data_IF_059386119474
#
_entry.id   IF_059386119474
#
_cell.length_a   1.000
_cell.length_b   1.000
_cell.length_c   1.000
_cell.angle_alpha   90.00
_cell.angle_beta   90.00
_cell.angle_gamma   90.00
#
_symmetry.space_group_name_H-M   'P 1'
#
loop_
_entity.id
_entity.type
_entity.pdbx_description
1 polymer ?
#
# COMPACT_ATOMS: atom_id res chain seq x y z
N UNK A 1 -4.61 -4.56 17.15
CA UNK A 1 -4.80 -5.93 17.90
C UNK A 1 -5.92 -5.74 18.34
N UNK A 2 -7.24 -6.88 18.25
CA UNK A 2 -8.63 -6.58 19.45
C UNK A 2 -8.05 -7.11 20.56
N UNK A 3 -8.24 -6.76 21.37
CA UNK A 3 -8.13 -6.84 23.21
C UNK A 3 -8.45 -8.22 22.75
N UNK A 4 -9.15 -8.71 23.08
CA UNK A 4 -9.09 -10.35 23.21
C UNK A 4 -8.46 -11.18 22.46
N UNK A 5 -7.48 -10.64 21.41
CA UNK A 5 -6.75 -11.81 20.72
C UNK A 5 -5.50 -11.88 21.49
N UNK A 6 -4.99 -10.52 21.89
CA UNK A 6 -3.79 -10.15 22.47
C UNK A 6 -3.81 -11.00 23.62
N UNK A 7 -5.02 -11.20 24.81
CA UNK A 7 -5.32 -11.90 26.16
C UNK A 7 -5.25 -13.21 25.96
N UNK A 8 -6.10 -14.27 24.44
CA UNK A 8 -5.44 -15.28 24.13
C UNK A 8 -4.38 -15.47 23.54
N UNK A 9 -3.39 -14.85 23.07
CA UNK A 9 -2.49 -15.25 23.15
C UNK A 9 -1.51 -15.46 24.40
N UNK A 10 -1.62 -14.65 25.26
CA UNK A 10 -1.17 -15.09 26.37
C UNK A 10 -1.87 -15.77 27.37
N UNK A 11 -3.03 -16.46 26.89
CA UNK A 11 -3.28 -17.18 28.00
C UNK A 11 -2.69 -18.68 26.86
N UNK A 12 -2.37 -18.68 25.83
CA UNK A 12 -2.02 -19.62 25.17
C UNK A 12 -0.08 -19.86 25.60
N UNK A 13 0.16 -18.73 26.24
CA UNK A 13 1.68 -18.57 26.36
C UNK A 13 2.39 -19.05 27.77
N UNK A 14 1.12 -18.96 29.13
CA UNK A 14 0.62 -19.41 29.86
C UNK A 14 0.27 -20.78 29.76
N UNK A 15 -0.05 -20.95 28.88
CA UNK A 15 -0.63 -22.62 28.94
C UNK A 15 0.59 -23.42 28.59
N UNK A 16 1.05 -23.01 27.46
CA UNK A 16 2.36 -23.83 27.11
C UNK A 16 3.78 -23.85 28.24
N UNK A 17 3.82 -22.74 29.06
CA UNK A 17 4.56 -22.85 30.26
C UNK A 17 4.09 -23.95 31.36
N UNK A 18 3.47 -23.81 31.85
CA UNK A 18 2.73 -25.11 32.26
C UNK A 18 2.73 -26.23 31.63
N UNK A 19 2.55 -26.29 30.35
CA UNK A 19 2.30 -27.18 29.47
C UNK A 19 4.07 -28.28 29.65
N UNK A 20 5.19 -27.33 29.98
CA UNK A 20 6.36 -27.14 29.80
C UNK A 20 7.03 -27.94 31.30
N UNK A 21 5.85 -28.55 31.89
CA UNK A 21 6.12 -28.30 33.35
C UNK A 21 6.99 -26.94 34.10
N UNK A 22 6.65 -25.59 33.90
CA UNK A 22 7.60 -24.60 34.34
C UNK A 22 8.84 -24.54 34.20
N UNK A 23 9.23 -25.52 33.24
CA UNK A 23 11.23 -25.42 32.81
C UNK A 23 11.31 -24.71 31.71
N UNK A 24 10.36 -24.12 30.84
CA UNK A 24 11.03 -23.20 29.68
C UNK A 24 10.32 -22.34 29.91
N UNK A 25 10.84 -20.98 29.84
CA UNK A 25 10.30 -20.38 30.45
C UNK A 25 9.91 -19.64 28.63
N UNK A 26 8.75 -19.12 28.42
CA UNK A 26 8.33 -18.67 27.35
C UNK A 26 8.58 -17.10 27.06
N UNK A 27 8.54 -16.23 25.72
CA UNK A 27 8.81 -14.52 25.38
C UNK A 27 7.34 -14.57 24.53
N UNK A 28 6.57 -13.45 25.04
CA UNK A 28 5.67 -13.24 23.75
C UNK A 28 5.89 -11.95 23.61
N UNK A 29 6.50 -11.57 22.37
CA UNK A 29 6.97 -10.46 21.65
C UNK A 29 5.78 -9.55 21.18
N UNK A 30 5.57 -8.73 21.60
CA UNK A 30 4.46 -7.59 20.81
C UNK A 30 4.76 -6.02 21.24
N UNK A 31 4.44 -5.41 19.76
CA UNK A 31 4.49 -3.69 19.63
C UNK A 31 3.69 -3.04 20.32
N UNK A 32 2.53 -3.80 21.19
CA UNK A 32 1.42 -3.48 21.87
C UNK A 32 2.12 -2.52 23.63
N UNK A 33 2.43 -1.74 23.88
CA UNK A 33 2.92 -1.20 25.39
C UNK A 33 1.48 -1.26 26.06
N UNK A 34 0.43 -1.47 25.57
CA UNK A 34 -0.71 -1.52 26.68
C UNK A 34 -1.01 -3.00 27.25
N UNK A 35 -0.06 -4.12 26.31
CA UNK A 35 0.08 -5.26 26.68
C UNK A 35 1.14 -5.62 27.26
N UNK A 36 2.21 -4.87 26.89
CA UNK A 36 3.66 -5.19 27.45
C UNK A 36 3.15 -4.42 29.32
N UNK A 37 3.24 -3.62 29.50
CA UNK A 37 2.24 -2.85 30.98
C UNK A 37 1.24 -3.91 31.65
N UNK A 38 0.09 -4.26 30.79
CA UNK A 38 -0.52 -5.43 31.22
C UNK A 38 -0.11 -6.66 31.74
N UNK A 39 0.56 -7.24 31.00
CA UNK A 39 0.92 -8.44 31.10
C UNK A 39 2.52 -9.19 31.58
N UNK A 40 3.61 -8.39 31.50
CA UNK A 40 4.57 -8.34 31.76
C UNK A 40 5.27 -8.74 32.87
N UNK A 41 4.65 -8.97 33.55
CA UNK A 41 5.14 -9.43 35.29
C UNK A 41 3.73 -10.07 35.88
N UNK A 42 2.96 -10.35 34.81
CA UNK A 42 1.70 -11.08 35.58
C UNK A 42 1.74 -12.95 36.02
N UNK A 43 2.58 -13.22 35.18
CA UNK A 43 3.34 -14.57 35.42
C UNK A 43 4.78 -14.91 35.34
N UNK A 44 5.26 -15.35 36.22
CA UNK A 44 6.78 -16.13 36.73
C UNK A 44 6.91 -16.95 35.52
N UNK A 45 8.03 -16.88 34.67
CA UNK A 45 8.90 -17.52 33.84
C UNK A 45 7.98 -17.39 32.06
N UNK A 46 6.79 -16.60 32.29
CA UNK A 46 6.40 -16.08 30.98
C UNK A 46 6.74 -14.20 30.66
N UNK A 47 7.67 -13.93 29.69
CA UNK A 47 8.05 -12.94 29.75
C UNK A 47 7.20 -11.93 28.38
N UNK A 48 6.32 -10.82 28.49
CA UNK A 48 5.70 -9.95 27.58
C UNK A 48 6.79 -9.11 27.19
N UNK A 49 7.12 -8.73 26.24
CA UNK A 49 8.39 -7.73 25.61
C UNK A 49 8.30 -7.26 24.65
N UNK A 50 8.56 -6.19 23.99
CA UNK A 50 9.11 -5.53 22.97
C UNK A 50 9.60 -6.46 21.89
N UNK A 51 9.84 -6.34 20.55
CA UNK A 51 11.20 -6.61 20.24
C UNK A 51 12.56 -6.43 20.28
N UNK A 52 12.45 -5.20 20.14
CA UNK A 52 13.51 -4.20 20.73
C UNK A 52 14.38 -4.74 21.85
N UNK A 53 13.32 -5.08 23.10
CA UNK A 53 13.82 -5.23 24.10
C UNK A 53 14.22 -6.89 24.47
N UNK A 54 13.38 -7.59 23.21
CA UNK A 54 13.81 -9.03 23.17
C UNK A 54 15.39 -9.22 22.57
N UNK A 55 15.70 -8.53 21.51
CA UNK A 55 17.09 -8.30 21.37
C UNK A 55 17.87 -7.67 21.89
N UNK A 56 17.83 -6.53 22.80
CA UNK A 56 18.62 -6.30 23.70
C UNK A 56 19.22 -7.27 24.89
N UNK A 57 18.07 -7.98 25.20
CA UNK A 57 17.84 -8.89 26.65
C UNK A 57 18.67 -10.07 26.15
N UNK A 58 18.45 -10.76 24.76
CA UNK A 58 18.92 -12.00 24.84
C UNK A 58 19.82 -12.43 23.95
N UNK A 59 20.08 -10.85 22.27
CA UNK A 59 21.03 -10.87 21.69
C UNK A 59 21.89 -9.26 21.54
N UNK A 60 22.18 -9.18 22.61
CA UNK A 60 23.45 -7.88 22.62
C UNK A 60 24.25 -7.80 21.81
N UNK A 61 25.00 -8.90 21.48
CA UNK A 61 26.38 -9.24 20.52
C UNK A 61 25.46 -9.25 19.27
N UNK A 62 24.32 -8.99 18.84
CA UNK A 62 24.09 -9.19 17.38
C UNK A 62 23.78 -8.00 16.56
N UNK A 63 24.77 -7.05 16.31
CA UNK A 63 25.26 -5.71 16.34
C UNK A 63 24.24 -5.53 14.76
N UNK A 64 23.83 -6.72 13.73
CA UNK A 64 23.44 -6.26 12.70
C UNK A 64 22.29 -6.27 12.83
N UNK A 65 21.56 -7.46 13.77
CA UNK A 65 19.65 -7.40 13.99
C UNK A 65 19.84 -5.94 14.38
N UNK A 66 20.49 -5.51 15.59
CA UNK A 66 20.10 -4.24 16.15
C UNK A 66 19.83 -3.03 15.10
N UNK A 67 21.15 -2.83 14.02
CA UNK A 67 20.86 -2.14 13.61
C UNK A 67 19.83 -2.01 12.02
N UNK A 68 19.67 -2.85 12.19
CA UNK A 68 18.26 -3.31 10.93
C UNK A 68 16.89 -2.60 11.58
N UNK A 69 16.93 -3.39 12.95
CA UNK A 69 16.05 -2.93 13.52
C UNK A 69 16.03 -1.31 14.27
N UNK A 70 17.04 -1.00 14.32
CA UNK A 70 16.82 0.40 14.70
C UNK A 70 16.61 1.06 13.49
N UNK A 71 16.95 1.07 12.17
CA UNK A 71 16.64 1.44 10.59
C UNK A 71 15.04 1.21 10.43
N UNK A 72 14.42 0.43 10.96
CA UNK A 72 12.98 -0.02 10.42
C UNK A 72 12.25 0.94 11.39
N UNK A 73 12.73 0.66 12.64
CA UNK A 73 12.10 1.87 13.46
C UNK A 73 11.94 2.88 13.22
N UNK A 74 13.63 3.99 13.00
CA UNK A 74 13.45 4.96 12.66
C UNK A 74 12.84 5.34 10.83
N UNK A 75 12.91 4.59 9.81
CA UNK A 75 11.89 4.55 8.72
C UNK A 75 10.72 4.64 9.06
N UNK A 76 10.46 4.08 10.10
CA UNK A 76 8.73 3.83 10.66
C UNK A 76 8.41 5.66 11.57
N UNK A 77 9.15 6.40 12.20
CA UNK A 77 8.84 7.01 12.65
C UNK A 77 8.82 8.08 11.50
N UNK A 78 9.95 8.17 11.05
CA UNK A 78 10.12 9.55 9.27
C UNK A 78 9.13 9.44 8.63
N UNK A 79 7.81 8.39 8.26
CA UNK A 79 6.66 7.95 7.63
C UNK A 79 5.47 8.95 8.51
N UNK A 80 5.88 8.46 9.92
CA UNK A 80 4.41 9.09 10.41
C UNK A 80 4.74 10.48 11.12
N UNK A 81 5.62 11.12 11.13
CA UNK A 81 6.04 12.85 11.16
C UNK A 81 6.13 13.29 9.74
N UNK A 82 6.28 12.71 8.53
CA UNK A 82 5.67 12.95 7.27
C UNK A 82 4.71 13.16 7.10
N UNK A 83 3.80 12.57 7.04
CA UNK A 83 2.20 12.03 7.44
C UNK A 83 1.30 13.27 8.06
N UNK A 84 2.71 13.67 9.57
CA UNK A 84 2.11 14.58 9.87
C UNK A 84 2.16 15.88 9.69
N UNK A 85 3.10 16.14 9.24
CA UNK A 85 3.76 17.61 8.22
C UNK A 85 3.46 17.90 6.86
N UNK A 86 3.08 16.91 6.15
CA UNK A 86 2.50 17.03 5.33
C UNK A 86 0.87 17.11 5.69
N UNK A 87 0.68 17.95 5.27
CA UNK A 87 -1.41 18.35 5.34
C UNK A 87 -2.27 18.38 4.45
N UNK A 88 -1.04 16.67 3.71
CA UNK A 88 -1.78 16.52 2.47
C UNK A 88 -1.65 14.63 2.08
N UNK A 89 -2.22 14.13 2.07
CA UNK A 89 -1.68 12.52 2.03
C UNK A 89 -1.38 12.82 0.41
N UNK A 90 0.12 12.21 0.32
CA UNK A 90 0.36 12.65 -1.52
C UNK A 90 -0.19 11.64 -2.55
N UNK A 91 -1.42 10.72 -1.97
CA UNK A 91 -2.26 9.98 -2.57
C UNK A 91 -3.57 10.12 -2.06
N UNK A 92 -4.39 9.95 -2.80
CA UNK A 92 -5.94 9.38 -2.36
C UNK A 92 -6.03 8.29 -1.94
N UNK A 93 -6.67 7.94 -0.39
CA UNK A 93 -6.96 6.66 0.26
C UNK A 93 -7.97 5.92 -0.89
N UNK A 94 -7.15 4.30 -1.02
CA UNK A 94 -8.22 3.75 -1.29
C UNK A 94 -9.84 3.26 -1.36
N UNK A 95 -10.47 2.77 -1.58
CA UNK A 95 -11.78 2.88 -1.59
C UNK A 95 -12.23 1.62 -0.76
N UNK A 96 -13.07 1.24 0.18
CA UNK A 96 -13.27 -0.01 0.80
C UNK A 96 -13.70 -1.35 -0.25
N UNK A 97 -13.26 -2.10 0.20
CA UNK A 97 -13.63 -3.43 -1.21
C UNK A 97 -14.56 -3.83 -1.54
N UNK A 98 -16.02 -3.48 -0.29
CA UNK A 98 -17.02 -3.38 -0.62
C UNK A 98 -17.30 -2.17 -1.32
N UNK A 99 -17.25 -1.31 -1.19
CA UNK A 99 -17.71 -0.06 -2.52
C UNK A 99 -17.29 -0.58 -3.90
N UNK A 100 -16.09 -0.85 -3.89
CA UNK A 100 -15.39 -1.37 -5.27
C UNK A 100 -16.11 -2.73 -6.13
N UNK A 101 -16.09 -3.69 -5.12
CA UNK A 101 -16.98 -4.63 -5.53
C UNK A 101 -18.83 -3.97 -6.39
N UNK A 102 -19.24 -3.45 -5.50
CA UNK A 102 -20.55 -2.76 -5.45
C UNK A 102 -20.38 -1.96 -7.14
N UNK A 103 -19.47 -1.38 -6.84
CA UNK A 103 -19.42 -0.24 -8.09
C UNK A 103 -19.12 -1.30 -9.33
N UNK A 104 -17.96 -2.40 -9.38
CA UNK A 104 -17.31 -3.06 -10.26
C UNK A 104 -18.76 -3.76 -11.20
N UNK A 105 -19.74 -4.81 -10.10
CA UNK A 105 -21.13 -5.19 -10.38
C UNK A 105 -22.32 -4.21 -11.02
N UNK A 106 -21.95 -2.89 -10.40
CA UNK A 106 -23.30 -1.96 -11.26
C UNK A 106 -22.26 -1.02 -12.56
N UNK A 107 -21.19 -1.44 -12.95
CA UNK A 107 -20.53 -0.75 -14.19
C UNK A 107 -19.85 0.38 -13.80
N UNK A 108 -19.95 0.56 -12.81
CA UNK A 108 -19.23 2.14 -12.21
C UNK A 108 -17.62 2.13 -12.56
N UNK A 109 -17.07 1.00 -12.14
CA UNK A 109 -15.79 0.54 -11.81
C UNK A 109 -15.41 0.07 -12.64
N UNK A 110 -14.38 -0.03 -13.23
CA UNK A 110 -13.55 -0.95 -14.58
C UNK A 110 -12.75 -1.90 -13.57
N UNK A 111 -12.18 -2.88 -13.82
CA UNK A 111 -11.43 -3.72 -13.28
C UNK A 111 -10.35 -4.42 -14.40
N UNK A 112 -8.83 -4.00 -14.39
CA UNK A 112 -7.97 -4.45 -15.08
C UNK A 112 -6.43 -4.86 -14.77
N UNK A 113 -5.64 -4.98 -15.45
CA UNK A 113 -4.21 -4.74 -15.20
C UNK A 113 -3.64 -3.74 -15.45
N UNK A 114 -3.08 -3.06 -14.40
CA UNK A 114 -2.38 -1.99 -14.93
C UNK A 114 -0.61 -2.19 -15.94
N UNK A 115 -0.57 -1.59 -17.02
CA UNK A 115 0.80 -1.54 -17.51
C UNK A 115 1.21 -0.42 -17.74
N UNK A 116 2.29 0.10 -16.74
CA UNK A 116 3.32 1.00 -16.70
C UNK A 116 3.92 1.48 -18.41
N UNK A 117 4.06 2.51 -18.87
CA UNK A 117 4.95 2.76 -19.96
C UNK A 117 6.95 2.50 -19.20
N UNK A 118 7.27 1.52 -19.94
CA UNK A 118 8.60 1.40 -19.82
C UNK A 118 9.79 2.63 -20.11
N UNK A 119 9.21 3.45 -20.72
CA UNK A 119 9.78 4.55 -21.89
C UNK A 119 9.53 5.82 -20.56
N UNK A 120 8.32 5.66 -19.89
CA UNK A 120 7.69 7.06 -19.66
C UNK A 120 6.90 6.75 -18.14
N UNK A 121 7.74 6.21 -17.39
CA UNK A 121 7.00 5.52 -16.23
C UNK A 121 6.02 6.29 -15.39
N UNK A 122 6.85 7.57 -15.49
CA UNK A 122 6.29 8.72 -14.66
C UNK A 122 5.41 9.12 -15.15
N UNK A 123 4.56 9.76 -16.59
CA UNK A 123 3.80 10.05 -17.15
C UNK A 123 2.58 9.34 -17.37
N UNK A 124 2.97 7.86 -18.16
CA UNK A 124 2.32 7.03 -18.41
C UNK A 124 2.21 5.85 -18.26
N UNK A 125 0.75 5.22 -17.64
CA UNK A 125 0.18 3.74 -17.75
C UNK A 125 -0.80 3.22 -18.41
N UNK A 126 -1.46 2.16 -18.71
CA UNK A 126 -2.18 1.61 -19.54
C UNK A 126 -3.15 0.71 -18.69
N UNK A 127 -4.50 0.62 -18.37
CA UNK A 127 -5.01 -0.05 -17.67
C UNK A 127 -5.98 -1.48 -18.90
N UNK A 128 -5.22 -2.51 -18.98
CA UNK A 128 -5.94 -3.49 -19.70
C UNK A 128 -7.10 -3.94 -19.05
N UNK A 129 -7.78 -4.15 -19.61
CA UNK A 129 -9.42 -4.74 -19.33
C UNK A 129 -9.08 -6.52 -19.13
N UNK A 130 -9.29 -6.66 -18.13
CA UNK A 130 -9.99 -8.62 -17.66
C UNK A 130 -10.66 -9.16 -18.41
N UNK A 131 -11.25 -10.23 -18.99
CA UNK A 131 -12.14 -10.61 -20.06
C UNK A 131 -13.38 -10.21 -19.43
N UNK A 132 -14.42 -9.26 -19.72
CA UNK A 132 -15.78 -9.91 -19.31
C UNK A 132 -16.41 -8.93 -20.52
N UNK A 133 -16.73 -9.20 -21.88
CA UNK A 133 -17.90 -9.29 -22.34
C UNK A 133 -18.29 -7.48 -22.79
N UNK A 134 -17.27 -6.72 -23.47
CA UNK A 134 -17.98 -5.75 -23.83
C UNK A 134 -18.17 -6.24 -25.32
N UNK A 135 -19.11 -7.02 -25.92
CA UNK A 135 -19.26 -7.28 -26.84
C UNK A 135 -20.17 -5.81 -28.02
N UNK A 136 -20.71 -4.98 -26.84
CA UNK A 136 -21.62 -3.50 -27.20
C UNK A 136 -20.97 -2.41 -27.22
N UNK A 137 -19.38 -2.68 -27.01
CA UNK A 137 -19.12 -0.97 -27.12
C UNK A 137 -17.49 -1.05 -27.68
N UNK A 138 -17.44 -0.36 -28.94
CA UNK A 138 -16.02 -0.62 -29.43
C UNK A 138 -14.79 -0.26 -28.78
N UNK A 139 -14.91 -0.29 -27.23
CA UNK A 139 -13.40 0.28 -26.50
C UNK A 139 -13.17 -1.12 -26.20
N UNK A 140 -11.96 -1.45 -27.45
CA UNK A 140 -11.01 -2.54 -27.31
C UNK A 140 -9.72 -1.74 -26.83
N UNK A 141 -10.15 -0.38 -26.51
CA UNK A 141 -8.91 0.84 -25.98
C UNK A 141 -8.54 0.54 -24.54
N UNK A 142 -7.55 0.55 -24.60
CA UNK A 142 -6.62 0.53 -23.28
C UNK A 142 -7.13 1.92 -22.57
N UNK A 143 -6.80 1.90 -21.12
CA UNK A 143 -7.55 2.79 -20.52
C UNK A 143 -5.88 4.05 -19.95
N UNK A 144 -6.16 5.27 -20.27
CA UNK A 144 -4.69 5.50 -20.03
C UNK A 144 -5.27 6.47 -18.56
N UNK A 145 -3.48 6.27 -17.74
CA UNK A 145 -3.67 6.56 -16.51
C UNK A 145 -2.56 8.01 -16.81
N UNK A 146 -2.65 8.84 -16.80
CA UNK A 146 -1.72 10.12 -16.82
C UNK A 146 -1.28 10.84 -15.68
N UNK A 147 0.00 10.28 -15.33
CA UNK A 147 1.09 10.68 -14.10
C UNK A 147 1.16 9.73 -12.64
N UNK A 148 1.86 9.92 -11.87
CA UNK A 148 2.25 9.35 -10.81
C UNK A 148 1.05 9.54 -9.99
N UNK A 149 0.69 10.98 -9.70
CA UNK A 149 -0.65 11.06 -9.09
C UNK A 149 -2.29 10.00 -8.79
N UNK A 150 -1.84 10.16 -10.21
CA UNK A 150 -3.42 9.58 -10.67
C UNK A 150 -3.19 7.97 -10.89
N UNK A 151 -1.83 7.48 -10.80
CA UNK A 151 -1.53 5.79 -10.90
C UNK A 151 -1.88 5.58 -9.14
N UNK A 152 -2.20 6.23 -8.46
CA UNK A 152 -2.28 6.25 -7.13
C UNK A 152 -1.53 4.87 -6.13
N UNK A 153 -0.11 4.79 -6.58
CA UNK A 153 0.78 3.81 -6.03
C UNK A 153 0.74 2.89 -6.33
N UNK A 154 -0.08 2.51 -7.81
CA UNK A 154 0.02 0.91 -8.41
C UNK A 154 1.09 0.80 -9.25
N UNK A 155 1.99 -0.45 -9.48
CA UNK A 155 2.82 -0.84 -10.43
C UNK A 155 2.34 -1.69 -11.34
N UNK A 156 3.50 -2.10 -12.39
CA UNK A 156 2.98 -2.73 -13.52
C UNK A 156 2.90 -4.03 -13.09
N UNK A 157 1.37 -4.91 -13.56
CA UNK A 157 1.37 -6.06 -13.53
C UNK A 157 0.21 -6.26 -12.16
N UNK A 158 0.38 -4.67 -11.30
CA UNK A 158 -1.41 -4.83 -10.44
C UNK A 158 -2.95 -4.93 -11.28
N UNK A 159 -3.66 -5.97 -10.81
CA UNK A 159 -4.85 -5.36 -11.02
C UNK A 159 -5.70 -4.47 -10.08
N UNK A 160 -6.08 -3.37 -10.89
CA UNK A 160 -5.93 -1.96 -10.78
C UNK A 160 -7.77 -2.06 -10.98
N UNK A 161 -8.43 -1.15 -10.02
CA UNK A 161 -10.03 -0.92 -10.34
C UNK A 161 -9.96 0.64 -10.61
N UNK A 162 -10.48 1.07 -12.22
CA UNK A 162 -10.28 2.70 -12.02
C UNK A 162 -11.50 2.61 -12.80
N UNK A 163 -12.15 4.27 -12.33
CA UNK A 163 -12.93 5.11 -12.50
C UNK A 163 -13.43 5.91 -13.82
N UNK A 164 -13.67 5.62 -14.67
CA UNK A 164 -13.38 6.68 -15.85
C UNK A 164 -13.77 8.01 -15.76
N UNK A 165 -12.75 9.16 -15.76
CA UNK A 165 -13.31 10.23 -15.61
C UNK A 165 -14.05 10.73 -16.97
N UNK A 166 -15.01 11.94 -16.45
CA UNK A 166 -15.88 13.00 -17.48
C UNK A 166 -15.25 12.75 -19.13
N UNK A 167 -15.51 13.05 -19.93
CA UNK A 167 -15.50 12.89 -21.12
C UNK A 167 -14.78 14.21 -21.57
N UNK A 168 -14.93 15.34 -21.13
CA UNK A 168 -14.03 16.29 -21.19
C UNK A 168 -12.51 16.49 -20.42
N UNK A 169 -12.26 15.47 -19.77
CA UNK A 169 -11.41 14.96 -19.08
C UNK A 169 -10.28 14.08 -19.71
N UNK A 170 -10.78 13.93 -20.47
CA UNK A 170 -9.89 12.52 -21.19
C UNK A 170 -8.73 13.46 -21.62
N UNK A 171 -7.89 12.54 -22.17
CA UNK A 171 -6.26 13.12 -22.25
C UNK A 171 -5.71 12.31 -23.58
N UNK A 172 -5.28 12.94 -24.45
CA UNK A 172 -5.27 12.07 -25.47
C UNK A 172 -3.25 11.40 -25.47
N UNK A 173 -2.72 10.58 -25.37
CA UNK A 173 -1.41 10.12 -25.46
C UNK A 173 -0.12 11.14 -25.54
N UNK A 174 0.34 11.26 -24.98
CA UNK A 174 1.70 12.50 -25.57
C UNK A 174 2.17 12.34 -26.54
N UNK A 175 1.90 13.03 -27.58
CA UNK A 175 2.26 12.60 -28.65
C UNK A 175 4.03 13.48 -29.34
N UNK A 176 4.82 13.13 -27.67
CA UNK A 176 5.55 14.46 -27.98
C UNK A 176 7.10 13.26 -27.83
N UNK A 177 7.71 13.48 -29.28
CA UNK A 177 9.14 13.12 -29.53
C UNK A 177 9.72 14.77 -29.19
N UNK A 178 10.33 15.03 -28.19
CA UNK A 178 11.53 16.55 -27.92
C UNK A 178 11.67 15.96 -26.72
N UNK A 179 13.10 16.08 -27.01
CA UNK A 179 14.46 15.91 -26.16
C UNK A 179 14.56 17.60 -25.24
N UNK A 180 14.96 17.46 -23.71
CA UNK A 180 15.17 18.60 -23.26
C UNK A 180 15.01 19.82 -22.24
N UNK A 181 15.49 19.68 -21.14
CA UNK A 181 15.16 21.06 -20.73
C UNK A 181 15.49 22.21 -21.11
N UNK A 182 14.50 23.14 -21.69
CA UNK A 182 14.73 24.70 -21.29
C UNK A 182 13.36 25.40 -21.71
N UNK A 183 13.06 26.57 -20.67
CA UNK A 183 11.75 27.33 -20.52
C UNK A 183 11.55 28.24 -22.22
N UNK A 184 10.69 28.27 -23.52
CA UNK A 184 9.84 29.39 -23.56
C UNK A 184 8.83 28.71 -24.50
N UNK A 185 7.64 29.82 -24.38
CA UNK A 185 6.33 30.12 -24.80
C UNK A 185 6.19 29.29 -26.23
N UNK A 186 5.26 28.91 -26.02
CA UNK A 186 3.72 28.19 -26.84
C UNK A 186 4.29 27.82 -28.80
N UNK A 187 4.20 26.72 -28.92
CA UNK A 187 3.13 26.07 -29.80
C UNK A 187 2.33 25.05 -29.54
N UNK A 188 1.00 25.13 -30.34
CA UNK A 188 -0.01 24.25 -29.74
C UNK A 188 0.02 22.73 -30.62
N UNK A 189 0.09 21.77 -29.94
CA UNK A 189 0.52 20.54 -30.59
C UNK A 189 -0.98 19.87 -30.50
N UNK A 190 -1.48 19.33 -32.06
CA UNK A 190 -3.44 19.24 -32.18
C UNK A 190 -3.01 17.94 -30.82
N UNK A 191 -4.54 17.50 -30.05
CA UNK A 191 -4.36 16.71 -29.33
C UNK A 191 -4.53 15.46 -30.03
N UNK A 192 -3.88 14.38 -29.65
CA UNK A 192 -4.46 13.25 -30.18
C UNK A 192 -5.60 12.59 -29.69
N UNK A 193 -5.98 11.50 -30.09
CA UNK A 193 -8.13 11.32 -30.22
C UNK A 193 -8.23 11.18 -28.38
N UNK A 194 -8.85 11.79 -27.97
CA UNK A 194 -9.26 11.60 -26.54
C UNK A 194 -9.13 9.90 -26.36
N UNK A 195 -8.83 9.40 -25.47
CA UNK A 195 -8.79 7.91 -24.68
C UNK A 195 -8.91 7.76 -23.73
N UNK A 196 -10.34 6.88 -23.43
CA UNK A 196 -10.28 6.64 -21.65
C UNK A 196 -9.40 6.92 -20.75
N UNK A 197 -9.63 7.74 -20.32
CA UNK A 197 -8.64 8.48 -19.30
C UNK A 197 -9.38 8.13 -17.83
N UNK A 198 -8.51 7.30 -16.88
CA UNK A 198 -9.51 7.16 -15.34
C UNK A 198 -8.34 7.10 -14.44
N UNK A 199 -8.62 7.39 -12.92
CA UNK A 199 -8.00 7.05 -11.71
C UNK A 199 -8.45 6.11 -10.83
N UNK A 200 -7.09 5.30 -10.83
CA UNK A 200 -7.43 3.74 -9.69
C UNK A 200 -7.81 4.49 -8.33
N UNK A 201 -9.14 3.38 -8.19
CA UNK A 201 -9.58 4.40 -7.18
C UNK A 201 -9.54 2.96 -5.72
N UNK A 202 -8.90 1.56 -6.54
CA UNK A 202 -8.07 1.03 -5.34
C UNK A 202 -7.41 -0.55 -6.39
N UNK A 203 -6.80 -1.04 -5.60
CA UNK A 203 -6.36 -2.18 -5.17
C UNK A 203 -6.53 -3.15 -4.75
#
# INVERSE_FOLDING_TARGET
>A
MEKWQTRSIYNAAVWYYHHCQDRMPIVMVTEDEEAIQQYGSETEGVFVISFKNYLDNFWPDLKAAHELCDSILQSRRERENESQESHGKEYAEHLPLEVLEAGIKSGRYIQGILNVNKHRAQIEAFVRLQGASCKDSGLVSDILIHGMKARNRSIHGDVVVVELLSKNEWKGRTAALCENDSDDKALGDPPSEPMPTGEPSGR
#
